data_IF_130320838725
#
_entry.id   IF_130320838725
#
_cell.length_a   1.000
_cell.length_b   1.000
_cell.length_c   1.000
_cell.angle_alpha   90.00
_cell.angle_beta   90.00
_cell.angle_gamma   90.00
#
_symmetry.space_group_name_H-M   'P 1'
#
loop_
_entity.id
_entity.type
_entity.pdbx_description
1 polymer ?
#
# COMPACT_ATOMS: atom_id res chain seq x y z
N UNK A 1 -2.86 9.07 -16.88
CA UNK A 1 -2.32 9.64 -17.42
C UNK A 1 -0.84 9.45 -18.10
N UNK A 2 -0.66 10.38 -19.34
CA UNK A 2 0.70 9.91 -19.67
C UNK A 2 1.76 11.01 -19.49
N UNK A 3 3.14 10.96 -19.04
CA UNK A 3 4.08 11.30 -19.04
C UNK A 3 4.76 11.97 -20.24
N UNK A 4 4.48 13.27 -21.22
CA UNK A 4 4.39 13.84 -22.29
C UNK A 4 6.32 13.61 -22.90
N UNK A 5 6.99 13.79 -21.74
CA UNK A 5 8.12 13.52 -21.56
C UNK A 5 8.55 12.40 -22.41
N UNK A 6 7.87 11.21 -22.17
CA UNK A 6 8.46 9.94 -23.13
C UNK A 6 7.39 10.38 -24.31
N UNK A 7 7.83 9.45 -25.32
CA UNK A 7 7.49 9.22 -26.88
C UNK A 7 6.03 8.34 -26.74
N UNK A 8 4.62 9.13 -26.87
CA UNK A 8 3.59 8.07 -26.95
C UNK A 8 3.41 7.08 -28.07
N UNK A 9 4.05 6.91 -29.05
CA UNK A 9 4.13 6.30 -30.07
C UNK A 9 4.48 4.82 -29.39
N UNK A 10 5.31 4.05 -28.38
CA UNK A 10 5.21 3.08 -27.79
C UNK A 10 4.30 2.49 -27.66
N UNK A 11 3.36 3.50 -26.81
CA UNK A 11 1.61 2.44 -26.34
C UNK A 11 1.08 2.02 -27.45
N UNK A 12 1.80 2.28 -29.42
CA UNK A 12 1.10 1.77 -30.28
C UNK A 12 2.14 0.47 -30.78
N UNK A 13 3.38 1.00 -30.98
CA UNK A 13 4.54 -0.13 -31.36
C UNK A 13 4.21 -1.60 -30.63
N UNK A 14 4.21 -1.63 -29.22
CA UNK A 14 4.63 -2.32 -28.25
C UNK A 14 3.09 -3.62 -28.14
N UNK A 15 3.39 -4.38 -27.79
CA UNK A 15 2.29 -5.41 -27.39
C UNK A 15 2.18 -5.45 -25.97
N UNK A 16 1.22 -5.10 -25.06
CA UNK A 16 0.22 -4.79 -23.82
C UNK A 16 1.49 -5.88 -22.52
N UNK A 17 1.66 -6.83 -22.81
CA UNK A 17 2.51 -7.92 -21.85
C UNK A 17 4.09 -6.96 -22.13
N UNK A 18 4.40 -5.96 -23.29
CA UNK A 18 5.82 -5.49 -23.30
C UNK A 18 5.88 -4.70 -22.15
N UNK A 19 4.34 -3.71 -22.62
CA UNK A 19 3.84 -2.45 -21.49
C UNK A 19 3.97 -2.66 -20.58
N UNK A 20 3.22 -3.98 -20.33
CA UNK A 20 3.28 -4.27 -19.01
C UNK A 20 4.51 -4.32 -18.44
N UNK A 21 5.30 -5.23 -18.62
CA UNK A 21 6.75 -5.56 -18.33
C UNK A 21 7.31 -4.05 -17.94
N UNK A 22 7.23 -3.21 -18.94
CA UNK A 22 7.82 -1.98 -18.81
C UNK A 22 7.21 -1.57 -17.63
N UNK A 23 6.02 -1.48 -17.34
CA UNK A 23 5.46 -0.82 -15.94
C UNK A 23 5.43 -0.97 -14.71
N UNK A 24 5.61 -2.76 -15.00
CA UNK A 24 5.97 -3.19 -13.25
C UNK A 24 7.42 -3.29 -13.05
N UNK A 25 8.53 -3.32 -13.64
CA UNK A 25 9.72 -3.67 -13.81
C UNK A 25 10.59 -2.01 -13.30
N UNK A 26 11.43 -2.28 -12.12
CA UNK A 26 12.33 -0.65 -11.98
C UNK A 26 13.39 -0.27 -13.35
N UNK A 27 13.61 0.48 -13.20
CA UNK A 27 14.05 1.25 -14.20
C UNK A 27 15.80 0.02 -14.27
N UNK A 28 16.57 0.16 -13.13
CA UNK A 28 17.90 -0.58 -13.07
C UNK A 28 18.00 -1.84 -13.17
N UNK A 29 16.80 -2.15 -13.39
CA UNK A 29 16.31 -3.81 -13.54
C UNK A 29 15.82 -4.33 -15.43
N UNK A 30 15.66 -2.89 -16.31
CA UNK A 30 15.61 -3.23 -17.33
C UNK A 30 16.20 -3.16 -18.54
N UNK A 31 16.25 -3.41 -19.46
CA UNK A 31 17.35 -3.26 -20.32
C UNK A 31 18.50 -2.04 -20.55
N UNK A 32 19.59 -2.42 -21.39
CA UNK A 32 20.22 -0.90 -21.95
C UNK A 32 19.74 0.32 -22.54
N UNK A 33 19.24 1.08 -22.70
CA UNK A 33 18.09 1.65 -23.32
C UNK A 33 16.69 1.54 -23.74
N UNK A 34 16.23 0.81 -22.58
CA UNK A 34 14.83 0.79 -22.43
C UNK A 34 14.10 1.27 -21.11
N UNK A 35 13.16 2.40 -21.71
CA UNK A 35 12.64 3.04 -20.40
C UNK A 35 11.64 2.43 -19.68
N UNK A 36 11.49 2.97 -18.80
CA UNK A 36 10.11 2.35 -17.94
C UNK A 36 9.18 3.19 -18.42
N UNK A 37 7.67 2.52 -18.62
CA UNK A 37 6.68 3.44 -19.18
C UNK A 37 6.07 4.32 -18.13
N UNK A 38 6.23 5.80 -18.55
CA UNK A 38 5.74 6.21 -18.17
C UNK A 38 4.12 7.29 -17.85
N UNK A 39 3.55 5.90 -17.63
CA UNK A 39 2.05 6.16 -17.09
C UNK A 39 1.49 6.05 -15.72
N UNK A 40 0.31 6.44 -15.38
CA UNK A 40 0.21 6.71 -13.83
C UNK A 40 -1.54 7.25 -13.68
N UNK A 41 -1.59 6.15 -13.17
CA UNK A 41 -2.71 6.11 -12.73
C UNK A 41 -3.27 7.66 -11.57
N UNK A 42 -4.11 8.23 -11.91
CA UNK A 42 -4.61 9.55 -10.80
C UNK A 42 -5.76 9.20 -10.17
N UNK A 43 -5.14 9.31 -8.38
CA UNK A 43 -6.69 8.93 -7.91
C UNK A 43 -7.04 10.25 -7.01
N UNK A 44 -7.94 10.52 -7.66
CA UNK A 44 -9.45 11.81 -7.62
C UNK A 44 -9.47 12.21 -5.64
N UNK A 45 -9.66 11.15 -5.08
CA UNK A 45 -9.72 11.45 -3.37
C UNK A 45 -8.55 11.45 -3.06
N UNK A 46 -7.17 11.38 -3.64
CA UNK A 46 -5.72 12.06 -3.04
C UNK A 46 -5.19 13.31 -3.04
N UNK A 47 -6.92 14.11 -3.51
CA UNK A 47 -6.44 15.85 -4.08
C UNK A 47 -5.16 16.07 -4.83
N UNK A 48 -5.28 15.32 -5.96
CA UNK A 48 -4.38 15.79 -6.83
C UNK A 48 -4.18 17.29 -7.55
N UNK A 49 -3.08 17.44 -7.53
CA UNK A 49 -3.10 19.06 -8.10
C UNK A 49 -2.71 19.23 -9.66
N UNK A 50 -3.72 20.16 -9.80
CA UNK A 50 -4.24 20.50 -11.56
C UNK A 50 -3.83 21.70 -11.78
N UNK A 51 -3.48 22.23 -12.46
CA UNK A 51 -3.36 23.28 -13.53
C UNK A 51 -3.78 23.41 -14.94
N UNK A 52 -4.79 23.75 -15.31
CA UNK A 52 -5.83 23.53 -16.83
C UNK A 52 -5.46 24.35 -17.87
N UNK A 53 -3.93 25.55 -17.93
CA UNK A 53 -3.97 25.85 -18.78
C UNK A 53 -2.53 25.81 -18.84
N UNK A 54 -2.17 24.92 -20.07
CA UNK A 54 -0.23 24.52 -20.13
C UNK A 54 0.01 26.08 -20.48
N UNK A 55 -0.90 27.03 -20.99
CA UNK A 55 0.12 28.56 -21.80
C UNK A 55 0.27 29.37 -20.46
N UNK A 56 0.51 28.97 -19.39
CA UNK A 56 0.17 29.79 -18.22
C UNK A 56 1.75 29.07 -17.67
N UNK A 57 2.79 28.61 -17.97
CA UNK A 57 3.82 27.95 -17.56
C UNK A 57 4.70 29.08 -18.34
N UNK A 58 4.69 30.26 -17.05
CA UNK A 58 5.49 31.28 -17.80
C UNK A 58 7.32 30.88 -18.50
N UNK A 59 7.51 31.69 -19.84
CA UNK A 59 8.64 30.70 -20.38
C UNK A 59 10.23 30.34 -19.54
N UNK A 60 10.45 31.16 -18.80
CA UNK A 60 11.16 31.44 -17.75
C UNK A 60 10.88 29.92 -16.89
N UNK A 61 10.53 29.95 -16.38
CA UNK A 61 10.05 28.59 -15.72
C UNK A 61 10.24 27.21 -16.42
N UNK A 62 9.69 26.91 -17.51
CA UNK A 62 9.96 26.08 -18.44
C UNK A 62 11.50 25.73 -19.11
N UNK A 63 12.28 26.94 -19.28
CA UNK A 63 13.22 27.00 -18.99
C UNK A 63 14.30 26.22 -18.01
N UNK A 64 13.76 26.94 -16.70
CA UNK A 64 14.33 26.61 -15.73
C UNK A 64 14.21 25.19 -15.07
N UNK A 65 13.15 24.52 -16.04
CA UNK A 65 12.24 23.37 -15.77
C UNK A 65 12.71 22.16 -16.40
N UNK A 66 13.46 23.09 -17.66
CA UNK A 66 13.82 22.00 -18.76
C UNK A 66 12.79 21.64 -19.74
N UNK A 67 11.63 21.85 -19.58
CA UNK A 67 10.60 21.53 -20.38
C UNK A 67 10.45 22.14 -21.85
N UNK A 68 10.46 21.52 -22.78
CA UNK A 68 10.49 21.55 -24.42
C UNK A 68 8.90 21.48 -24.76
N UNK A 69 8.18 22.76 -24.24
CA UNK A 69 7.17 23.23 -24.50
C UNK A 69 6.42 22.27 -26.05
N UNK A 70 7.24 22.68 -27.14
CA UNK A 70 7.03 22.10 -28.43
C UNK A 70 6.56 20.13 -28.75
N UNK A 71 7.88 19.92 -28.19
CA UNK A 71 7.85 18.04 -28.27
C UNK A 71 6.77 17.99 -27.48
N UNK A 72 6.55 18.42 -26.01
CA UNK A 72 5.07 18.17 -25.39
C UNK A 72 3.87 18.19 -26.62
N UNK A 73 3.50 19.23 -26.85
CA UNK A 73 2.39 19.80 -27.69
C UNK A 73 2.30 18.91 -29.20
N UNK A 74 3.36 18.65 -29.65
CA UNK A 74 3.47 17.79 -30.84
C UNK A 74 2.78 16.21 -30.69
N UNK A 75 3.89 15.33 -28.95
CA UNK A 75 3.20 14.18 -28.52
C UNK A 75 2.19 14.48 -28.23
N UNK A 76 1.56 15.64 -27.72
CA UNK A 76 0.04 15.98 -26.87
C UNK A 76 -1.07 15.92 -28.30
N UNK A 77 -0.51 15.83 -29.51
CA UNK A 77 -1.11 16.06 -30.81
C UNK A 77 -1.33 14.73 -31.30
N UNK A 78 -0.39 14.21 -30.76
CA UNK A 78 0.12 12.94 -31.57
C UNK A 78 -1.07 11.91 -30.92
N UNK A 79 -1.17 11.69 -29.52
CA UNK A 79 -1.95 11.65 -28.91
C UNK A 79 -3.61 11.73 -28.76
N UNK A 80 -3.90 13.00 -29.24
CA UNK A 80 -5.15 13.19 -30.04
C UNK A 80 -5.63 12.78 -30.93
N UNK A 81 -4.90 12.28 -31.98
CA UNK A 81 -4.88 12.01 -33.51
C UNK A 81 -5.09 10.51 -33.03
N UNK A 82 -4.67 9.78 -32.42
CA UNK A 82 -4.41 8.25 -31.98
C UNK A 82 -5.78 7.42 -30.96
N UNK A 83 -6.59 8.81 -30.50
CA UNK A 83 -7.02 8.91 -29.20
C UNK A 83 -7.63 7.47 -28.90
N UNK A 84 -8.59 7.11 -29.93
CA UNK A 84 -8.94 5.44 -29.61
C UNK A 84 -8.16 4.57 -29.47
N UNK A 85 -7.19 4.60 -30.13
CA UNK A 85 -6.40 3.16 -29.99
C UNK A 85 -5.18 3.43 -28.71
N UNK A 86 -5.21 4.64 -27.95
CA UNK A 86 -4.06 4.70 -26.49
C UNK A 86 -5.23 4.62 -25.97
N UNK A 87 -6.15 5.17 -26.00
CA UNK A 87 -7.30 4.93 -25.10
C UNK A 87 -7.07 3.27 -24.24
N UNK A 88 -7.84 2.50 -25.76
CA UNK A 88 -7.81 0.59 -25.59
C UNK A 88 -6.29 0.07 -25.21
N UNK A 89 -5.19 0.81 -25.65
CA UNK A 89 -4.08 0.62 -24.72
C UNK A 89 -3.82 0.64 -23.35
N UNK A 90 -4.05 1.94 -22.89
CA UNK A 90 -4.47 1.87 -21.41
C UNK A 90 -5.56 1.15 -20.68
N UNK A 91 -6.95 1.59 -21.41
CA UNK A 91 -7.73 0.07 -20.41
C UNK A 91 -7.43 -1.30 -20.58
N UNK A 92 -6.39 -1.46 -21.51
CA UNK A 92 -5.76 -2.71 -21.56
C UNK A 92 -4.55 -3.21 -20.43
N UNK A 93 -3.74 -1.80 -20.60
CA UNK A 93 -2.75 -2.08 -19.08
C UNK A 93 -3.02 -2.13 -17.80
N UNK A 94 -4.42 -1.28 -18.14
CA UNK A 94 -4.57 -1.49 -16.16
C UNK A 94 -5.96 -2.74 -16.16
N UNK A 95 -6.28 -3.71 -17.31
CA UNK A 95 -7.47 -4.31 -16.71
C UNK A 95 -6.77 -5.20 -16.08
N UNK A 96 -7.50 -5.57 -14.85
CA UNK A 96 -6.81 -6.46 -13.50
C UNK A 96 -7.46 -7.68 -14.06
N UNK A 97 -7.02 -8.91 -14.46
CA UNK A 97 -7.11 -10.06 -14.79
C UNK A 97 -7.23 -10.94 -13.38
N UNK A 98 -6.97 -10.81 -12.54
CA UNK A 98 -7.67 -10.76 -10.86
C UNK A 98 -6.01 -11.91 -10.61
N UNK A 99 -5.05 -11.64 -11.06
CA UNK A 99 -3.49 -12.08 -10.77
C UNK A 99 -3.05 -11.40 -9.42
N UNK A 100 -3.74 -10.23 -8.99
CA UNK A 100 -2.90 -9.38 -7.90
C UNK A 100 -4.32 -9.54 -6.63
N UNK A 101 -4.56 -11.12 -6.64
CA UNK A 101 -5.07 -10.61 -4.87
C UNK A 101 -4.07 -10.69 -3.88
N UNK A 102 -3.42 -10.07 -3.68
CA UNK A 102 -2.76 -10.37 -2.09
C UNK A 102 -2.74 -11.60 -1.35
N UNK A 103 -1.80 -12.35 -1.55
CA UNK A 103 -2.30 -13.47 -0.42
C UNK A 103 -2.26 -13.36 0.65
N UNK A 104 -2.17 -11.81 1.68
CA UNK A 104 -2.55 -12.01 2.96
C UNK A 104 -3.45 -12.25 3.65
N UNK A 105 -3.45 -13.08 4.53
CA UNK A 105 -4.69 -13.21 5.10
C UNK A 105 -4.67 -12.30 6.48
N UNK A 106 -3.77 -12.03 6.76
CA UNK A 106 -3.50 -11.38 7.92
C UNK A 106 -5.01 -10.31 8.04
N UNK A 107 -5.59 -9.98 8.63
CA UNK A 107 -6.90 -8.90 8.58
C UNK A 107 -6.70 -7.73 9.05
N UNK A 108 -5.59 -7.54 9.72
CA UNK A 108 -4.69 -6.40 9.98
C UNK A 108 -4.28 -5.43 8.74
N UNK A 109 -4.24 -6.44 7.68
CA UNK A 109 -3.23 -5.60 5.72
C UNK A 109 -4.88 -5.66 4.99
N UNK A 110 -5.67 -6.32 5.52
CA UNK A 110 -6.96 -6.19 4.78
C UNK A 110 -7.91 -4.93 4.30
N UNK A 111 -7.57 -4.14 5.08
CA UNK A 111 -8.35 -2.68 4.63
C UNK A 111 -9.37 -2.03 3.06
N UNK A 112 -8.24 -3.24 2.27
CA UNK A 112 -8.44 -2.52 1.43
C UNK A 112 -8.96 -3.74 0.29
N UNK A 113 -9.44 -4.79 0.76
CA UNK A 113 -9.98 -5.52 -0.31
C UNK A 113 -11.71 -5.60 -0.22
N UNK A 114 -12.14 -4.59 0.74
CA UNK A 114 -13.49 -4.66 0.26
C UNK A 114 -14.21 -3.91 1.47
N UNK A 115 -15.26 -3.09 0.99
CA UNK A 115 -15.80 -2.28 2.05
C UNK A 115 -16.90 -2.90 2.75
N UNK A 116 -16.80 -2.26 3.95
CA UNK A 116 -17.85 -2.82 4.84
C UNK A 116 -18.94 -2.69 4.65
N UNK A 117 -20.56 -3.19 5.04
CA UNK A 117 -21.73 -2.89 4.66
C UNK A 117 -22.40 -2.60 5.57
N UNK A 118 -23.99 -1.75 5.79
CA UNK A 118 -24.06 -1.20 6.82
C UNK A 118 -24.54 -2.05 7.78
N UNK A 119 -25.01 -3.34 7.79
CA UNK A 119 -25.37 -3.94 8.85
C UNK A 119 -24.10 -4.12 9.74
N UNK A 120 -22.78 -4.63 9.29
CA UNK A 120 -21.38 -5.25 9.89
C UNK A 120 -20.94 -3.52 10.28
N UNK A 121 -21.60 -2.04 9.87
CA UNK A 121 -20.89 -0.92 10.12
C UNK A 121 -21.63 -0.64 11.32
N UNK A 122 -23.10 -0.90 11.51
CA UNK A 122 -24.10 -0.71 12.93
C UNK A 122 -23.37 -1.78 14.02
N UNK A 123 -22.75 -2.84 13.56
CA UNK A 123 -22.20 -3.57 14.80
C UNK A 123 -21.14 -2.96 15.32
N UNK A 124 -19.85 -1.91 14.46
CA UNK A 124 -18.71 -1.83 13.86
C UNK A 124 -19.43 -0.02 15.65
N UNK A 125 -20.21 0.32 15.45
CA UNK A 125 -20.92 1.48 15.86
C UNK A 125 -21.20 1.22 17.45
N UNK A 126 -21.58 -0.32 17.65
CA UNK A 126 -22.35 -0.73 18.62
C UNK A 126 -21.13 -0.82 20.26
N UNK A 127 -20.17 -1.78 19.24
CA UNK A 127 -19.06 -2.09 19.58
C UNK A 127 -17.91 -0.50 20.33
N UNK A 128 -17.93 0.67 19.63
CA UNK A 128 -17.58 1.93 20.21
C UNK A 128 -18.24 2.17 21.55
N UNK A 129 -19.42 1.75 21.62
CA UNK A 129 -20.57 1.91 23.07
C UNK A 129 -20.08 1.06 24.36
N UNK A 130 -19.52 -0.36 23.85
CA UNK A 130 -19.55 -0.83 24.82
C UNK A 130 -18.51 -1.13 25.89
N UNK A 131 -18.39 -1.23 27.27
CA UNK A 131 -16.93 -1.57 28.08
C UNK A 131 -16.79 -2.53 28.39
N UNK A 132 -15.19 -2.95 28.60
CA UNK A 132 -14.62 -4.32 29.05
C UNK A 132 -15.80 -4.92 29.32
N UNK A 133 -16.55 -5.43 30.84
CA UNK A 133 -17.16 -6.26 30.87
C UNK A 133 -18.48 -6.94 29.73
N UNK A 134 -19.16 -5.46 29.27
CA UNK A 134 -20.10 -6.11 27.95
C UNK A 134 -19.58 -7.09 26.92
N UNK A 135 -18.31 -6.22 26.80
CA UNK A 135 -17.36 -6.91 25.34
C UNK A 135 -17.42 -8.69 25.86
N UNK A 136 -16.97 -9.18 26.97
CA UNK A 136 -17.37 -10.54 27.33
C UNK A 136 -18.40 -11.16 26.65
N UNK A 137 -19.22 -10.40 26.80
CA UNK A 137 -20.50 -11.51 26.31
C UNK A 137 -21.23 -11.21 24.90
N UNK A 138 -20.28 -10.24 23.95
CA UNK A 138 -20.72 -9.29 23.20
C UNK A 138 -20.28 -10.41 21.63
N UNK A 139 -20.99 -11.40 21.29
CA UNK A 139 -20.52 -11.93 20.09
C UNK A 139 -21.31 -11.78 19.08
N UNK A 140 -21.50 -10.90 18.37
CA UNK A 140 -22.04 -10.58 17.12
C UNK A 140 -21.68 -11.81 15.85
N UNK A 141 -22.22 -11.39 15.00
CA UNK A 141 -22.41 -12.27 13.77
C UNK A 141 -22.33 -11.28 12.60
N UNK A 142 -21.06 -10.93 12.30
CA UNK A 142 -20.45 -10.17 11.13
C UNK A 142 -20.75 -11.20 9.49
N UNK A 143 -20.71 -10.55 8.60
CA UNK A 143 -21.12 -11.04 7.37
C UNK A 143 -19.93 -11.20 6.92
N UNK A 144 -19.02 -9.75 6.89
CA UNK A 144 -17.53 -10.28 6.39
C UNK A 144 -17.06 -10.92 7.96
N UNK A 145 -16.30 -12.46 7.56
CA UNK A 145 -15.58 -12.89 8.47
C UNK A 145 -14.34 -12.38 8.78
N UNK A 146 -14.01 -11.42 8.43
CA UNK A 146 -12.96 -10.92 9.09
C UNK A 146 -12.75 -10.41 9.75
N UNK A 147 -13.88 -9.19 10.00
CA UNK A 147 -14.72 -8.80 10.94
C UNK A 147 -14.58 -9.39 12.65
N UNK A 148 -14.93 -10.64 12.59
CA UNK A 148 -14.77 -11.66 13.83
C UNK A 148 -13.37 -11.78 14.21
N UNK A 149 -12.46 -11.87 13.04
CA UNK A 149 -11.20 -11.88 13.87
C UNK A 149 -10.19 -10.68 14.29
N UNK A 150 -10.63 -9.75 13.52
CA UNK A 150 -10.75 -8.12 13.88
C UNK A 150 -11.14 -7.91 15.08
N UNK A 151 -12.26 -8.29 15.63
CA UNK A 151 -12.84 -7.98 17.03
C UNK A 151 -11.57 -8.68 18.02
N UNK A 152 -11.43 -10.20 17.67
CA UNK A 152 -10.53 -10.52 18.96
C UNK A 152 -8.91 -9.50 19.12
N UNK A 153 -8.93 -9.44 17.73
CA UNK A 153 -7.40 -8.19 17.87
C UNK A 153 -7.57 -6.86 18.84
N UNK A 154 -9.05 -6.25 18.59
CA UNK A 154 -9.28 -5.27 19.22
C UNK A 154 -9.55 -5.43 20.53
N UNK A 155 -10.07 -6.59 20.89
CA UNK A 155 -10.42 -6.93 22.60
C UNK A 155 -8.78 -7.32 23.01
N UNK A 156 -8.31 -8.04 22.45
CA UNK A 156 -6.47 -8.27 23.11
C UNK A 156 -5.62 -7.16 23.27
N UNK A 157 -5.75 -6.34 22.44
CA UNK A 157 -4.89 -5.19 22.05
C UNK A 157 -5.67 -4.29 23.26
N UNK A 158 -6.80 -4.26 23.88
CA UNK A 158 -7.50 -2.78 24.28
C UNK A 158 -7.90 -3.42 25.62
N UNK A 159 -8.64 -4.30 25.96
CA UNK A 159 -9.55 -5.21 26.69
C UNK A 159 -9.19 -6.47 26.76
N UNK A 160 -7.45 -6.58 27.44
CA UNK A 160 -7.53 -8.12 27.35
C UNK A 160 -8.39 -9.37 28.27
N UNK A 161 -8.73 -8.40 29.52
CA UNK A 161 -9.69 -8.98 30.22
C UNK A 161 -10.89 -9.43 29.64
N UNK A 162 -11.32 -8.84 28.53
CA UNK A 162 -12.26 -9.67 28.02
C UNK A 162 -12.32 -10.53 26.52
N UNK A 163 -11.55 -11.52 26.83
CA UNK A 163 -11.13 -12.06 25.98
C UNK A 163 -11.53 -13.88 26.38
N UNK A 164 -12.58 -14.55 25.97
CA UNK A 164 -12.42 -15.78 26.20
C UNK A 164 -11.15 -16.68 26.33
N UNK A 165 -11.18 -18.29 26.46
CA UNK A 165 -9.81 -18.69 26.81
C UNK A 165 -9.12 -18.84 25.65
N UNK A 166 -10.43 -19.66 24.62
CA UNK A 166 -10.24 -19.52 23.00
C UNK A 166 -9.50 -18.63 22.62
N UNK A 167 -9.97 -17.52 22.34
CA UNK A 167 -9.70 -15.97 21.94
C UNK A 167 -7.97 -15.81 22.45
N UNK A 168 -8.22 -16.04 23.98
CA UNK A 168 -6.86 -15.97 24.72
C UNK A 168 -5.68 -16.64 24.05
N UNK A 169 -5.76 -18.12 23.72
CA UNK A 169 -5.42 -19.02 22.74
C UNK A 169 -4.83 -18.90 21.91
N UNK A 170 -5.60 -18.25 20.82
CA UNK A 170 -5.81 -18.02 19.47
C UNK A 170 -4.85 -16.34 19.08
N UNK A 171 -4.86 -15.86 20.22
CA UNK A 171 -3.99 -14.77 20.08
C UNK A 171 -2.66 -14.65 20.49
N UNK A 172 -2.49 -15.50 21.47
CA UNK A 172 -1.13 -15.88 22.24
C UNK A 172 -0.45 -16.58 21.03
N UNK A 173 -0.85 -17.66 20.22
CA UNK A 173 -0.67 -18.12 18.53
C UNK A 173 -0.13 -17.14 17.79
N UNK A 174 -1.38 -16.02 17.57
CA UNK A 174 -1.12 -14.90 16.76
C UNK A 174 0.20 -14.49 16.46
N UNK A 175 0.88 -13.68 18.27
CA UNK A 175 1.54 -13.21 18.71
C UNK A 175 3.02 -13.52 18.74
N UNK A 176 3.14 -15.47 19.28
CA UNK A 176 4.34 -15.98 18.63
C UNK A 176 4.74 -16.08 17.32
N UNK A 177 3.77 -16.21 16.49
CA UNK A 177 4.07 -16.47 15.19
C UNK A 177 4.21 -15.25 14.63
N UNK A 178 4.02 -13.76 14.60
CA UNK A 178 4.74 -12.73 14.17
C UNK A 178 6.04 -12.41 14.98
N UNK A 179 5.68 -12.86 16.30
CA UNK A 179 7.36 -12.86 16.78
C UNK A 179 8.02 -13.32 16.84
N UNK A 180 7.89 -14.68 16.31
CA UNK A 180 9.23 -15.86 16.21
C UNK A 180 9.78 -15.81 14.97
N UNK A 181 8.80 -15.84 13.73
CA UNK A 181 8.75 -16.04 12.07
C UNK A 181 8.24 -14.76 11.25
N UNK A 182 7.90 -13.90 12.19
CA UNK A 182 7.56 -12.96 11.01
C UNK A 182 6.46 -13.18 10.34
N UNK A 183 5.55 -14.05 10.21
CA UNK A 183 4.12 -13.98 10.06
C UNK A 183 3.64 -13.13 9.29
N UNK A 184 3.27 -13.02 8.52
CA UNK A 184 2.80 -11.60 7.43
C UNK A 184 3.42 -10.59 7.27
N UNK A 185 4.75 -10.74 6.84
CA UNK A 185 5.88 -9.91 6.95
C UNK A 185 6.07 -8.99 8.19
N UNK A 186 5.59 -9.09 9.25
CA UNK A 186 6.02 -8.59 10.14
C UNK A 186 7.84 -8.86 11.14
N UNK A 187 8.33 -7.89 11.49
CA UNK A 187 9.59 -7.88 11.76
C UNK A 187 10.07 -9.08 13.29
N UNK A 188 10.61 -10.39 12.65
CA UNK A 188 10.87 -11.16 13.74
C UNK A 188 11.91 -10.67 14.57
N UNK A 189 12.16 -11.60 16.50
CA UNK A 189 12.06 -10.71 17.14
C UNK A 189 13.99 -10.19 16.90
N UNK A 190 14.57 -11.97 16.10
CA UNK A 190 16.13 -12.31 15.93
C UNK A 190 16.06 -10.79 15.25
N UNK A 191 15.78 -10.98 14.11
CA UNK A 191 16.41 -9.55 13.22
C UNK A 191 16.01 -8.56 13.75
N UNK A 192 14.83 -8.26 14.68
CA UNK A 192 14.78 -7.15 15.76
C UNK A 192 16.46 -6.33 16.05
N UNK A 193 16.81 -7.62 17.30
CA UNK A 193 17.98 -7.14 17.90
C UNK A 193 19.21 -6.94 16.99
N UNK A 194 19.17 -8.15 15.49
CA UNK A 194 20.60 -7.30 14.74
C UNK A 194 20.31 -6.45 14.18
N UNK A 195 19.04 -5.74 13.86
CA UNK A 195 18.74 -4.53 13.56
C UNK A 195 19.27 -3.27 14.26
N UNK A 196 18.84 -3.65 15.79
CA UNK A 196 19.66 -2.82 16.73
C UNK A 196 20.55 -2.52 16.90
N UNK A 197 22.03 -3.83 16.70
CA UNK A 197 22.93 -3.58 17.28
C UNK A 197 23.56 -2.98 15.56
N UNK A 198 23.15 -3.17 14.88
CA UNK A 198 23.84 -1.98 13.36
C UNK A 198 23.63 -0.81 13.38
N UNK A 199 22.14 -0.84 14.03
CA UNK A 199 22.07 0.81 14.39
C UNK A 199 22.88 1.17 15.35
N UNK A 200 23.36 0.72 16.17
CA UNK A 200 23.95 1.02 17.50
C UNK A 200 25.53 1.54 16.84
N UNK A 201 26.05 0.81 16.09
CA UNK A 201 27.31 0.67 15.66
C UNK A 201 27.56 2.12 15.00
N UNK A 202 26.36 2.03 14.27
CA UNK A 202 26.66 3.53 13.20
C UNK A 202 25.86 5.27 13.98
N UNK A 203 24.95 4.54 15.07
CA UNK A 203 25.00 6.25 16.09
C UNK A 203 25.00 5.83 17.62
N UNK A 204 26.10 5.85 17.70
CA UNK A 204 26.56 5.40 18.84
C UNK A 204 26.25 6.39 20.10
N UNK A 205 25.86 7.35 19.70
CA UNK A 205 25.62 8.50 20.51
C UNK A 205 23.69 8.53 21.20
N UNK A 206 22.76 7.54 20.55
CA UNK A 206 21.62 7.04 21.10
C UNK A 206 21.66 5.78 21.73
N UNK A 207 22.88 5.55 22.80
CA UNK A 207 22.83 4.78 23.45
C UNK A 207 21.65 4.32 24.48
N UNK A 208 20.94 5.65 25.13
CA UNK A 208 19.94 5.36 25.95
C UNK A 208 18.75 4.92 24.90
N UNK A 209 18.58 5.04 23.99
CA UNK A 209 17.08 4.32 23.05
C UNK A 209 17.27 3.16 22.74
N UNK A 210 18.70 2.48 22.19
CA UNK A 210 19.36 1.10 22.20
C UNK A 210 18.77 0.78 23.22
N UNK A 211 19.51 0.65 24.36
CA UNK A 211 18.77 -0.19 25.81
C UNK A 211 17.25 -0.06 26.02
N UNK A 212 17.15 1.17 25.60
CA UNK A 212 15.29 1.07 25.64
C UNK A 212 14.60 0.06 24.59
N UNK A 213 15.34 0.33 23.53
CA UNK A 213 14.37 -0.93 22.45
C UNK A 213 14.73 -2.75 22.93
N UNK A 214 16.14 -2.62 23.38
CA UNK A 214 16.58 -4.21 23.94
C UNK A 214 15.91 -4.68 25.04
N UNK A 215 15.37 -3.76 25.96
CA UNK A 215 14.59 -3.58 26.91
C UNK A 215 12.85 -4.29 26.78
N UNK A 216 12.79 -3.37 25.79
CA UNK A 216 11.17 -3.70 25.42
C UNK A 216 11.49 -5.24 24.30
N UNK A 217 12.42 -5.54 23.80
CA UNK A 217 12.27 -6.88 22.97
C UNK A 217 12.32 -8.00 24.33
N UNK A 218 13.45 -8.02 25.30
CA UNK A 218 13.24 -8.57 26.31
C UNK A 218 12.18 -9.49 26.90
N UNK A 219 11.06 -7.95 26.78
CA UNK A 219 9.85 -8.56 27.08
C UNK A 219 8.77 -9.73 26.29
N UNK A 220 9.58 -10.32 25.45
CA UNK A 220 8.93 -10.82 24.44
C UNK A 220 9.44 -12.54 24.42
N UNK A 221 10.40 -12.19 25.04
CA UNK A 221 11.31 -13.61 25.09
C UNK A 221 11.07 -14.21 26.59
#
# INVERSE_FOLDING_TARGET
MFNLDQDPALLLELETEQLKTRMFTKQSELPEGVERLQIKEIIFNKSPMFVPNIHKLDPKIAEQLQIDMDVRLQRLAFIKNNQTEISKAAQDLYRNNGEQKRTNADVDQSLYEGFMDNADKRIGEQIQTLNAESLKTFHPKFKDEKLSELLIYFKARNYPESLNEDEQENWFEIVQARVQTGTNGYLPIDEYFERINKMRESHPEKETLWRQLEKYGESFS
#
